data_IF_315906636456
#
_entry.id   IF_315906636456
#
_cell.length_a   1.000
_cell.length_b   1.000
_cell.length_c   1.000
_cell.angle_alpha   90.00
_cell.angle_beta   90.00
_cell.angle_gamma   90.00
#
_symmetry.space_group_name_H-M   'P 1'
#
loop_
_entity.id
_entity.type
_entity.pdbx_description
1 polymer ?
#
# COMPACT_ATOMS: atom_id res chain seq x y z
N UNK A 1 15.60 -2.93 -25.67
CA UNK A 1 14.12 -3.00 -25.08
C UNK A 1 14.13 -4.15 -24.06
N UNK A 2 15.05 -5.47 -24.74
CA UNK A 2 15.22 -6.50 -23.47
C UNK A 2 15.38 -6.13 -22.14
N UNK A 3 16.61 -5.06 -22.04
CA UNK A 3 16.78 -4.83 -20.81
C UNK A 3 16.11 -4.03 -19.72
N UNK A 4 15.31 -3.29 -20.98
CA UNK A 4 13.81 -2.00 -19.70
C UNK A 4 12.94 -2.87 -19.37
N UNK A 5 12.20 -4.39 -20.16
CA UNK A 5 11.48 -5.31 -19.89
C UNK A 5 11.98 -6.33 -18.75
N UNK A 6 13.06 -6.74 -18.70
CA UNK A 6 13.64 -7.47 -17.76
C UNK A 6 13.46 -6.47 -16.14
N UNK A 7 13.90 -5.27 -15.94
CA UNK A 7 13.85 -4.31 -15.04
C UNK A 7 12.48 -4.46 -15.01
N UNK A 8 11.95 -4.32 -15.59
CA UNK A 8 10.42 -3.87 -14.92
C UNK A 8 9.76 -5.16 -14.30
N UNK A 9 10.00 -6.34 -14.97
CA UNK A 9 9.60 -7.72 -14.70
C UNK A 9 9.83 -7.68 -13.78
N UNK A 10 10.99 -7.47 -13.06
CA UNK A 10 11.72 -7.37 -11.30
C UNK A 10 10.85 -7.02 -10.67
N UNK A 11 11.22 -5.25 -10.93
CA UNK A 11 9.99 -4.37 -10.43
C UNK A 11 8.77 -4.95 -9.63
N UNK A 12 7.94 -5.19 -10.31
CA UNK A 12 6.70 -5.63 -10.64
C UNK A 12 6.77 -6.91 -9.49
N UNK A 13 7.66 -7.86 -9.93
CA UNK A 13 7.81 -8.97 -8.97
C UNK A 13 7.79 -8.46 -7.39
N UNK A 14 9.18 -7.46 -7.12
CA UNK A 14 9.35 -6.59 -5.70
C UNK A 14 8.18 -6.68 -5.45
N UNK A 15 7.59 -5.24 -5.97
CA UNK A 15 6.59 -4.95 -5.89
C UNK A 15 4.94 -5.63 -5.00
N UNK A 16 4.62 -7.21 -6.07
CA UNK A 16 3.58 -8.03 -5.71
C UNK A 16 4.08 -8.89 -4.29
N UNK A 17 5.70 -8.84 -3.81
CA UNK A 17 6.23 -9.29 -2.30
C UNK A 17 5.63 -8.25 -1.65
N UNK A 18 6.15 -6.96 -1.71
CA UNK A 18 5.97 -6.30 -0.42
C UNK A 18 4.42 -5.77 -0.70
N UNK A 19 3.45 -5.90 -1.37
CA UNK A 19 1.91 -5.83 -1.41
C UNK A 19 1.08 -7.33 -0.54
N UNK A 20 1.98 -8.20 -0.47
CA UNK A 20 1.55 -9.45 0.33
C UNK A 20 2.16 -9.38 1.40
N UNK A 21 3.75 -9.07 1.70
CA UNK A 21 3.58 -9.05 3.14
C UNK A 21 3.04 -7.73 4.02
N UNK A 22 2.39 -6.78 3.36
CA UNK A 22 1.78 -6.01 4.27
C UNK A 22 0.23 -6.20 4.07
N UNK A 23 -0.21 -6.99 3.30
CA UNK A 23 -1.26 -8.06 3.69
C UNK A 23 -1.26 -8.95 4.84
N UNK A 24 -0.14 -10.06 4.83
CA UNK A 24 -0.09 -10.53 5.79
C UNK A 24 0.34 -9.81 7.64
N UNK A 25 0.84 -8.25 7.53
CA UNK A 25 0.81 -7.99 8.60
C UNK A 25 -0.45 -6.98 9.02
N UNK A 26 -0.97 -6.97 8.27
CA UNK A 26 -2.67 -6.23 8.25
C UNK A 26 -3.22 -7.47 8.62
N UNK A 27 -3.67 -8.96 8.28
CA UNK A 27 -4.06 -10.20 9.10
C UNK A 27 -3.18 -10.23 10.44
N UNK A 28 -2.19 -10.35 10.49
CA UNK A 28 -1.89 -10.55 12.27
C UNK A 28 -2.42 -9.37 13.10
N UNK A 29 -2.44 -8.20 12.53
CA UNK A 29 -2.76 -6.63 13.26
C UNK A 29 -4.12 -7.06 13.64
N UNK A 30 -5.25 -7.54 12.52
CA UNK A 30 -6.53 -8.32 12.80
C UNK A 30 -6.51 -9.17 13.73
N UNK A 31 -5.88 -10.19 13.71
CA UNK A 31 -5.52 -11.55 14.71
C UNK A 31 -5.41 -11.11 16.19
N UNK A 32 -5.03 -10.22 16.41
CA UNK A 32 -4.67 -9.38 17.35
C UNK A 32 -5.66 -8.51 18.49
N UNK A 33 -6.29 -7.98 17.02
CA UNK A 33 -7.44 -7.30 17.74
C UNK A 33 -8.81 -8.33 17.81
N UNK A 34 -8.87 -9.25 17.54
CA UNK A 34 -10.14 -10.42 18.00
C UNK A 34 -9.51 -10.80 19.09
N UNK A 35 -8.35 -10.58 19.44
CA UNK A 35 -8.03 -11.29 21.14
C UNK A 35 -6.83 -12.30 20.78
N UNK A 36 -6.71 -12.90 19.53
CA UNK A 36 -5.47 -13.74 19.65
C UNK A 36 -3.55 -13.08 20.28
N UNK A 37 -3.45 -13.53 20.97
CA UNK A 37 -2.21 -13.08 21.88
C UNK A 37 -1.23 -12.90 20.86
N UNK A 38 0.06 -12.03 21.38
CA UNK A 38 0.83 -11.57 20.03
C UNK A 38 1.74 -12.96 20.05
N UNK A 39 1.93 -13.73 20.72
CA UNK A 39 2.62 -14.86 21.17
C UNK A 39 1.92 -15.92 19.72
N UNK A 40 1.02 -16.13 19.55
CA UNK A 40 0.41 -16.27 18.86
C UNK A 40 0.63 -15.99 17.19
N UNK A 41 0.04 -14.77 16.77
CA UNK A 41 0.65 -14.35 15.68
C UNK A 41 1.92 -13.65 15.22
N UNK A 42 2.68 -13.91 16.11
CA UNK A 42 4.76 -13.84 15.45
C UNK A 42 4.43 -15.65 15.04
N UNK A 43 4.10 -16.45 15.05
CA UNK A 43 4.48 -17.25 14.44
C UNK A 43 3.76 -17.18 12.84
N UNK A 44 2.96 -16.46 12.74
CA UNK A 44 3.06 -16.08 11.41
C UNK A 44 3.76 -16.15 10.46
N UNK A 45 4.88 -15.62 10.77
CA UNK A 45 6.39 -15.04 10.99
C UNK A 45 7.58 -15.65 11.49
N UNK A 46 8.07 -15.86 10.65
CA UNK A 46 9.85 -16.24 10.97
C UNK A 46 11.30 -14.98 11.35
N UNK A 47 11.64 -15.11 12.85
CA UNK A 47 12.65 -13.83 12.89
C UNK A 47 13.96 -14.79 12.84
N UNK A 48 14.98 -14.77 12.00
CA UNK A 48 16.26 -15.79 12.74
C UNK A 48 16.72 -15.12 13.31
N UNK A 49 17.52 -16.46 14.20
CA UNK A 49 18.56 -16.31 15.18
C UNK A 49 19.57 -14.96 15.48
N UNK A 50 20.36 -14.49 16.51
CA UNK A 50 21.32 -13.55 16.08
C UNK A 50 22.35 -14.31 15.04
N UNK A 51 23.02 -13.47 14.65
CA UNK A 51 22.85 -11.95 14.36
C UNK A 51 21.77 -11.55 13.15
N UNK A 52 21.25 -12.33 12.91
CA UNK A 52 20.12 -12.06 12.24
C UNK A 52 18.88 -11.73 12.04
N UNK A 53 18.79 -11.90 13.39
CA UNK A 53 16.99 -11.68 13.58
C UNK A 53 16.80 -10.06 13.45
N UNK A 54 17.80 -9.33 13.32
CA UNK A 54 17.11 -7.81 12.31
C UNK A 54 17.47 -7.31 11.19
N UNK A 55 17.81 -8.59 10.35
CA UNK A 55 18.66 -8.34 8.81
C UNK A 55 17.49 -8.82 8.08
N UNK A 56 16.71 -9.70 8.14
CA UNK A 56 15.33 -10.55 7.34
C UNK A 56 14.51 -11.24 7.95
N UNK A 57 13.40 -10.94 7.87
CA UNK A 57 12.01 -11.61 8.34
C UNK A 57 11.00 -12.03 7.16
N UNK A 58 10.61 -13.33 7.65
CA UNK A 58 10.19 -14.51 6.59
C UNK A 58 8.83 -14.57 6.67
N UNK A 59 8.02 -14.37 5.71
CA UNK A 59 6.26 -14.51 6.24
C UNK A 59 6.05 -15.92 5.45
N UNK A 60 5.58 -16.56 6.38
CA UNK A 60 4.90 -17.91 5.92
C UNK A 60 3.30 -17.68 5.17
N UNK A 61 2.48 -16.41 5.32
CA UNK A 61 1.15 -16.31 5.28
C UNK A 61 1.20 -15.44 3.47
N UNK A 62 2.54 -14.55 3.44
CA UNK A 62 2.95 -13.60 2.16
C UNK A 62 2.28 -14.55 0.88
N UNK A 63 3.10 -15.58 0.50
CA UNK A 63 3.35 -16.96 -0.08
C UNK A 63 1.89 -17.33 -0.43
N UNK A 64 1.06 -17.55 0.58
CA UNK A 64 -0.79 -17.93 0.47
C UNK A 64 -1.44 -16.80 -0.25
N UNK A 65 -1.25 -15.32 0.34
CA UNK A 65 -1.64 -13.86 -0.94
C UNK A 65 -1.30 -14.27 -2.30
N UNK A 66 -0.15 -14.22 -2.83
CA UNK A 66 0.31 -14.08 -3.79
C UNK A 66 -0.19 -15.61 -4.60
N UNK A 67 -0.03 -16.72 -3.88
CA UNK A 67 -0.67 -17.97 -4.91
C UNK A 67 -2.20 -17.78 -5.17
N UNK A 68 -3.03 -16.89 -4.24
CA UNK A 68 -4.46 -16.70 -3.92
C UNK A 68 -4.62 -15.60 -5.35
N UNK A 69 -3.79 -14.28 -5.16
CA UNK A 69 -3.87 -13.17 -6.16
C UNK A 69 -3.54 -13.91 -7.80
N UNK A 70 -2.46 -15.11 -7.57
CA UNK A 70 -2.31 -15.69 -8.77
C UNK A 70 -3.16 -16.49 -9.43
N UNK A 71 -3.86 -17.36 -8.75
CA UNK A 71 -5.23 -18.19 -8.91
C UNK A 71 -6.17 -17.07 -9.57
N UNK A 72 -6.40 -16.00 -9.37
CA UNK A 72 -7.63 -15.09 -9.53
C UNK A 72 -7.08 -14.74 -10.84
N UNK A 73 -5.64 -14.24 -11.05
CA UNK A 73 -5.25 -13.84 -12.60
C UNK A 73 -5.15 -15.04 -13.32
N UNK A 74 -5.11 -15.93 -13.12
CA UNK A 74 -5.74 -17.17 -14.36
C UNK A 74 -6.86 -17.50 -14.39
N UNK A 75 -7.83 -17.38 -13.61
CA UNK A 75 -9.22 -17.15 -14.04
C UNK A 75 -9.79 -16.57 -15.21
N UNK A 76 -8.83 -15.76 -15.79
CA UNK A 76 -9.52 -14.92 -17.46
C UNK A 76 -10.05 -13.39 -16.69
N UNK A 77 -10.08 -13.23 -17.92
CA UNK A 77 -9.46 -10.51 -17.79
C UNK A 77 -11.11 -10.70 -17.27
N UNK A 78 -12.27 -11.34 -17.65
CA UNK A 78 -13.52 -10.73 -17.25
C UNK A 78 -13.69 -10.89 -15.40
N UNK A 79 -13.30 -12.20 -14.74
CA UNK A 79 -13.53 -12.02 -13.40
C UNK A 79 -12.71 -10.98 -12.75
N UNK A 80 -11.40 -11.30 -13.19
CA UNK A 80 -10.26 -10.10 -12.50
C UNK A 80 -10.55 -8.78 -12.75
N UNK A 81 -10.99 -8.51 -13.90
CA UNK A 81 -11.50 -7.05 -14.17
C UNK A 81 -13.03 -6.94 -12.92
N UNK A 82 -13.93 -8.13 -13.05
CA UNK A 82 -15.25 -7.62 -11.52
C UNK A 82 -13.88 -7.49 -10.55
N UNK A 83 -13.46 -8.46 -9.81
CA UNK A 83 -12.66 -9.01 -8.88
C UNK A 83 -11.84 -6.88 -8.25
N UNK A 84 -10.63 -6.41 -9.38
CA UNK A 84 -10.15 -5.18 -9.20
C UNK A 84 -11.25 -4.22 -9.04
N UNK A 85 -12.65 -4.32 -9.33
CA UNK A 85 -13.55 -3.16 -9.48
C UNK A 85 -13.97 -3.28 -8.07
N UNK A 86 -14.10 -4.35 -7.42
CA UNK A 86 -15.03 -5.03 -6.20
C UNK A 86 -13.53 -4.45 -5.28
N UNK A 87 -12.24 -4.86 -5.43
CA UNK A 87 -11.36 -4.94 -4.53
C UNK A 87 -11.02 -2.85 -4.34
N UNK A 88 -10.87 -2.06 -5.34
CA UNK A 88 -10.89 -0.80 -5.70
C UNK A 88 -12.20 -0.24 -4.60
N UNK A 89 -13.44 -0.39 -5.07
CA UNK A 89 -14.64 -0.02 -4.55
C UNK A 89 -14.46 -0.23 -2.80
N UNK A 90 -14.28 -1.06 -2.28
CA UNK A 90 -13.67 -2.06 -1.04
C UNK A 90 -12.39 -1.15 -0.65
N UNK A 91 -10.97 -1.14 -0.87
CA UNK A 91 -10.15 -0.07 -0.23
C UNK A 91 -10.48 1.27 -0.51
N UNK A 92 -11.10 1.73 -1.27
CA UNK A 92 -11.49 3.59 -1.97
C UNK A 92 -12.63 3.74 -0.31
N UNK A 93 -13.23 2.71 0.10
CA UNK A 93 -14.13 3.21 1.11
C UNK A 93 -14.27 2.34 2.30
N UNK A 94 -12.93 1.93 2.50
CA UNK A 94 -12.02 2.31 4.03
C UNK A 94 -11.42 3.79 4.25
N UNK A 95 -10.82 3.52 3.13
CA UNK A 95 -9.74 5.11 3.24
C UNK A 95 -10.98 6.16 3.94
N UNK A 96 -11.76 6.57 2.65
CA UNK A 96 -13.06 7.43 2.72
C UNK A 96 -13.64 7.03 3.93
N UNK A 97 -14.02 6.06 4.69
CA UNK A 97 -14.49 6.08 5.76
C UNK A 97 -13.36 6.24 7.13
N UNK A 98 -12.04 5.84 6.87
CA UNK A 98 -11.25 6.51 7.69
C UNK A 98 -10.59 8.37 7.72
N UNK A 99 -11.24 8.71 6.40
CA UNK A 99 -10.69 10.43 6.76
C UNK A 99 -12.24 10.71 7.31
N UNK A 100 -12.94 10.35 6.99
CA UNK A 100 -14.45 10.80 7.60
C UNK A 100 -14.74 10.46 9.41
N UNK A 101 -14.10 8.77 9.80
CA UNK A 101 -14.37 8.89 11.11
C UNK A 101 -12.90 9.70 11.81
N UNK A 102 -12.08 9.78 11.49
CA UNK A 102 -10.68 10.50 11.87
C UNK A 102 -11.13 12.16 11.81
N UNK A 103 -11.91 12.17 10.84
CA UNK A 103 -12.23 13.98 11.49
C UNK A 103 -13.16 14.31 12.49
N UNK A 104 -13.60 13.19 13.05
CA UNK A 104 -14.61 13.41 13.94
C UNK A 104 -13.90 13.43 15.57
N UNK A 105 -12.47 13.10 15.26
CA UNK A 105 -11.28 12.95 15.95
C UNK A 105 -10.20 13.89 16.30
N UNK A 106 -10.65 14.93 15.19
CA UNK A 106 -9.45 16.05 14.60
C UNK A 106 -8.99 16.71 15.95
N UNK A 107 -7.77 17.49 16.37
CA UNK A 107 -7.36 18.23 16.88
C UNK A 107 -6.28 18.64 16.48
N UNK A 108 -6.43 20.41 16.74
CA UNK A 108 -5.84 21.07 15.69
C UNK A 108 -4.26 21.20 16.20
N UNK A 109 -4.03 21.01 17.75
CA UNK A 109 -3.34 20.82 18.62
C UNK A 109 -2.15 20.15 18.36
N UNK A 110 -2.55 18.88 17.84
CA UNK A 110 -1.29 17.56 17.50
C UNK A 110 -0.76 18.00 16.28
N UNK A 111 -0.86 19.04 15.75
CA UNK A 111 0.10 19.69 14.57
C UNK A 111 1.15 20.85 15.29
N UNK A 112 1.22 20.66 16.90
CA UNK A 112 2.21 21.51 17.08
C UNK A 112 3.30 20.64 18.17
N UNK A 113 4.33 20.06 18.35
CA UNK A 113 5.45 20.53 17.02
C UNK A 113 5.23 19.70 15.66
N UNK A 114 4.91 20.92 14.57
CA UNK A 114 4.90 20.36 13.29
C UNK A 114 5.63 18.95 12.67
N UNK A 115 6.88 19.39 12.97
CA UNK A 115 8.36 18.84 12.50
C UNK A 115 8.97 18.26 14.16
N UNK A 116 8.47 17.62 14.53
CA UNK A 116 9.22 17.12 15.85
C UNK A 116 11.00 16.88 16.18
N UNK A 117 11.22 15.94 14.80
CA UNK A 117 11.95 15.57 14.36
C UNK A 117 12.90 15.75 13.36
N UNK A 118 12.76 17.44 13.06
CA UNK A 118 13.18 18.27 12.00
C UNK A 118 13.05 17.75 10.48
N UNK A 119 14.16 18.68 9.99
CA UNK A 119 14.14 17.89 8.53
C UNK A 119 14.28 16.65 8.40
N UNK A 120 15.24 16.16 8.52
CA UNK A 120 15.82 14.53 9.57
C UNK A 120 14.61 13.58 9.35
N UNK A 121 13.82 14.32 10.08
CA UNK A 121 12.43 13.05 10.29
C UNK A 121 11.19 13.37 9.12
N UNK A 122 11.18 14.41 8.45
CA UNK A 122 10.56 14.59 6.81
C UNK A 122 11.45 13.92 5.61
N UNK A 123 12.70 13.98 5.57
CA UNK A 123 13.19 12.93 4.94
C UNK A 123 13.25 11.86 4.83
N UNK A 124 12.91 11.18 5.81
CA UNK A 124 12.98 9.69 6.61
C UNK A 124 12.10 9.52 6.05
N UNK A 125 11.06 10.28 6.59
CA UNK A 125 8.81 9.78 6.03
C UNK A 125 9.37 9.79 4.17
N UNK A 126 9.50 10.38 3.95
CA UNK A 126 9.29 11.04 2.02
C UNK A 126 10.35 9.40 1.47
N UNK A 127 11.30 8.89 2.37
CA UNK A 127 11.84 8.04 1.37
C UNK A 127 11.33 6.71 1.72
N UNK A 128 10.32 6.33 2.79
CA UNK A 128 9.30 5.44 2.93
C UNK A 128 8.03 5.32 2.29
N UNK A 129 7.19 6.55 2.00
CA UNK A 129 6.44 6.87 0.82
C UNK A 129 6.99 7.10 -0.61
N UNK A 130 7.88 7.06 -0.61
CA UNK A 130 8.11 6.92 -2.35
C UNK A 130 7.67 5.29 -2.91
N UNK A 131 7.58 4.37 -1.57
CA UNK A 131 7.12 2.68 -2.50
C UNK A 131 5.46 3.04 -2.54
N UNK A 132 4.84 4.12 -2.15
CA UNK A 132 3.46 4.06 -2.34
C UNK A 132 2.97 4.83 -4.13
N UNK A 133 4.08 4.99 -4.54
CA UNK A 133 3.96 5.47 -6.02
C UNK A 133 3.98 4.86 -7.20
N UNK A 134 5.30 3.23 -7.13
CA UNK A 134 4.98 2.60 -8.25
C UNK A 134 3.54 2.52 -8.15
N UNK A 135 3.22 1.96 -10.48
CA UNK A 135 1.65 1.27 -10.67
C UNK A 135 0.86 2.81 -11.47
N UNK A 136 1.44 3.42 -11.95
CA UNK A 136 0.89 4.36 -12.87
C UNK A 136 1.70 3.90 -14.27
N UNK A 137 2.26 3.30 -14.44
CA UNK A 137 2.97 2.86 -15.11
C UNK A 137 2.01 1.24 -16.21
N UNK A 138 1.15 0.91 -15.32
CA UNK A 138 0.06 -0.05 -15.30
C UNK A 138 -1.16 0.49 -16.61
N UNK A 139 -1.09 1.73 -16.28
CA UNK A 139 -2.10 2.83 -17.10
C UNK A 139 -1.40 2.99 -19.01
N UNK A 140 -0.45 2.78 -19.02
CA UNK A 140 -0.04 2.56 -20.07
C UNK A 140 0.02 1.21 -20.84
N UNK A 141 0.24 0.13 -20.11
CA UNK A 141 -0.07 -0.85 -20.80
C UNK A 141 -1.25 -1.54 -21.00
N UNK A 142 -2.68 -0.98 -21.09
CA UNK A 142 -3.61 -0.60 -21.03
C UNK A 142 -4.56 0.04 -22.55
N UNK A 143 -3.07 0.53 -23.37
CA UNK A 143 -3.08 1.47 -24.25
C UNK A 143 -3.83 0.96 -25.24
N UNK A 144 -3.64 -0.45 -25.29
CA UNK A 144 -3.43 -1.32 -27.16
C UNK A 144 -5.45 -1.80 -26.96
N UNK A 145 -6.02 -1.51 -25.65
CA UNK A 145 -7.63 -1.65 -25.35
C UNK A 145 -7.92 -0.25 -25.39
N UNK A 146 -7.34 1.18 -25.42
CA UNK A 146 -8.21 2.21 -25.76
C UNK A 146 -8.33 2.71 -26.77
N UNK A 147 -9.54 3.21 -26.91
CA UNK A 147 -10.14 3.96 -28.04
C UNK A 147 -9.58 5.05 -28.62
N UNK A 148 -8.70 6.07 -27.70
CA UNK A 148 -8.35 7.34 -28.50
C UNK A 148 -6.69 7.38 -26.98
N UNK A 149 -5.55 6.26 -26.99
CA UNK A 149 -4.62 6.31 -26.38
C UNK A 149 -3.74 7.70 -25.80
N UNK A 150 -3.50 8.51 -27.28
CA UNK A 150 -2.74 9.62 -27.21
C UNK A 150 -3.17 10.24 -26.41
N UNK A 151 -4.43 10.52 -25.95
CA UNK A 151 -5.40 11.88 -24.91
C UNK A 151 -5.41 11.18 -23.75
N UNK A 152 -6.18 9.86 -24.28
CA UNK A 152 -6.69 8.83 -22.74
C UNK A 152 -5.52 9.10 -21.58
N UNK A 153 -4.54 8.21 -21.90
CA UNK A 153 -3.58 7.69 -21.30
C UNK A 153 -2.81 8.77 -20.46
N UNK A 154 -2.68 9.98 -21.19
CA UNK A 154 -1.80 11.18 -20.35
C UNK A 154 -2.69 11.81 -19.53
N UNK A 155 -4.24 12.04 -19.73
CA UNK A 155 -4.98 12.56 -18.81
C UNK A 155 -5.15 11.42 -17.44
N UNK A 156 -5.57 10.15 -18.07
CA UNK A 156 -5.53 8.96 -16.78
C UNK A 156 -4.69 9.37 -16.03
N UNK A 157 -3.38 9.03 -16.89
CA UNK A 157 -2.28 9.64 -15.55
C UNK A 157 -2.31 10.44 -15.15
N UNK A 158 -2.66 11.57 -15.08
CA UNK A 158 -2.18 12.52 -14.21
C UNK A 158 -3.49 12.37 -13.19
N UNK A 159 -4.59 12.27 -13.75
CA UNK A 159 -5.72 12.47 -12.91
C UNK A 159 -5.83 11.00 -11.72
N UNK A 160 -5.23 10.20 -12.01
CA UNK A 160 -4.80 9.18 -11.11
C UNK A 160 -3.82 9.68 -10.38
N UNK A 161 -2.69 10.17 -10.51
CA UNK A 161 -1.32 10.82 -9.69
C UNK A 161 -2.41 12.23 -8.87
N UNK A 162 -3.20 12.92 -9.55
CA UNK A 162 -3.60 13.56 -8.94
C UNK A 162 -4.68 13.59 -7.56
N UNK A 163 -5.49 12.17 -8.29
CA UNK A 163 -6.57 11.50 -7.00
C UNK A 163 -5.89 10.82 -5.76
N UNK A 164 -4.66 9.98 -6.58
CA UNK A 164 -3.52 9.57 -5.10
C UNK A 164 -3.40 10.56 -4.62
N UNK A 165 -2.53 11.63 -4.51
CA UNK A 165 -1.70 12.61 -3.82
C UNK A 165 -2.86 13.32 -2.99
N UNK A 166 -4.63 13.68 -3.15
CA UNK A 166 -5.12 14.13 -2.68
C UNK A 166 -5.52 13.32 -1.46
N UNK A 167 -5.14 12.11 -1.45
CA UNK A 167 -6.20 11.11 -0.51
C UNK A 167 -5.11 10.90 0.37
N UNK A 168 -3.65 10.90 0.21
CA UNK A 168 -2.31 10.72 0.80
C UNK A 168 -2.34 11.82 1.71
N UNK A 169 -2.59 13.12 1.21
CA UNK A 169 -2.48 14.41 2.01
C UNK A 169 -3.81 14.37 2.95
N UNK A 170 -4.65 14.04 3.28
CA UNK A 170 -6.00 13.84 3.63
C UNK A 170 -5.92 12.64 4.88
N UNK A 171 -5.44 11.83 4.17
CA UNK A 171 -5.04 10.57 5.37
C UNK A 171 -3.71 10.91 6.12
N UNK A 172 -2.50 11.67 5.53
CA UNK A 172 -1.72 11.82 6.77
C UNK A 172 -2.05 13.27 7.51
N UNK A 173 -3.11 13.88 7.13
CA UNK A 173 -3.52 15.13 7.64
C UNK A 173 -4.57 14.96 9.27
N UNK A 174 -5.34 14.14 8.45
CA UNK A 174 -6.39 13.51 9.57
C UNK A 174 -5.38 12.60 10.36
N UNK A 175 -4.69 12.12 10.48
CA UNK A 175 -4.00 10.94 11.47
C UNK A 175 -3.03 11.90 11.88
N UNK A 176 -2.41 12.90 11.59
CA UNK A 176 -1.57 13.90 12.42
C UNK A 176 -2.74 14.95 13.38
N UNK A 177 -3.98 14.96 12.69
CA UNK A 177 -5.10 15.38 13.63
C UNK A 177 -5.37 15.03 14.67
N UNK A 178 -5.37 13.47 14.99
CA UNK A 178 -5.91 12.65 15.67
C UNK A 178 -4.79 11.81 16.71
N UNK A 179 -3.59 11.76 16.54
CA UNK A 179 -2.27 11.30 16.94
C UNK A 179 -1.55 11.87 17.50
N UNK A 180 -1.64 12.50 19.15
CA UNK A 180 -0.84 13.32 19.28
C UNK A 180 1.01 13.24 19.06
N UNK A 181 1.49 14.07 18.37
CA UNK A 181 3.23 13.33 18.32
C UNK A 181 3.97 13.07 19.96
N UNK A 182 3.99 12.01 20.29
CA UNK A 182 4.23 11.80 21.88
C UNK A 182 5.85 11.92 21.88
N UNK A 183 5.96 13.35 21.89
CA UNK A 183 7.10 14.11 22.99
C UNK A 183 6.51 14.49 23.90
#
# INVERSE_FOLDING_TARGET
MMQLAFSQAIMYLFASCVAARGCAQYLAALLNIIGLPQSVTSYLFFEPPAPFNDLFEVSFVAPLFLLAVTTINSLGSHRVAVFLKWNFLFNYSLILFFIVAGAVFFNAANFVPFAPNGMQGVLAAASVAIFAFPGSETIANLSEDCESPSRQIPLAMVATLAIATTVYVSVSGVLMGMVPSGL
#
